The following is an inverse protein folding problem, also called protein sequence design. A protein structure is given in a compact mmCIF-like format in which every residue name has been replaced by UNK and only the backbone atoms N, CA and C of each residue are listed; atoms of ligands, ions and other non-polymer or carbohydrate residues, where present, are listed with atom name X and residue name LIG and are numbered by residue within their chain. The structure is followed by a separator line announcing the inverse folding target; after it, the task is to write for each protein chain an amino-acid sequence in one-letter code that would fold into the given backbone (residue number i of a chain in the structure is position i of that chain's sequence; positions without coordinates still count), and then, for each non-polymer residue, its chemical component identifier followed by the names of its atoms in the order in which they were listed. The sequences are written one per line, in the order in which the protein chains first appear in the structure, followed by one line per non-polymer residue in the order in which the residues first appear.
data_IF_235641071763
#
_entry.id   IF_235641071763
#
_cell.length_a   1.000
_cell.length_b   1.000
_cell.length_c   1.000
_cell.angle_alpha   90.00
_cell.angle_beta   90.00
_cell.angle_gamma   90.00
#
_symmetry.space_group_name_H-M   'P 1'
#
loop_
_entity.id
_entity.type
_entity.pdbx_description
1 polymer ?
#
# COMPACT_ATOMS: atom_id res chain seq x y z
N UNK A 1 -59.44 -10.24 25.95
CA UNK A 1 -57.71 -10.71 25.62
C UNK A 1 -57.59 -10.45 24.70
N UNK A 2 -56.49 -9.26 24.24
CA UNK A 2 -56.14 -8.97 23.25
C UNK A 2 -54.77 -9.65 22.72
N UNK A 3 -54.67 -10.78 21.76
CA UNK A 3 -53.39 -11.14 21.41
C UNK A 3 -52.22 -9.94 20.87
N UNK A 4 -51.14 -10.35 21.57
CA UNK A 4 -50.33 -8.98 21.00
C UNK A 4 -49.33 -10.35 20.02
N UNK A 5 -49.35 -9.53 18.93
CA UNK A 5 -48.70 -9.93 17.36
C UNK A 5 -47.46 -9.90 17.28
N UNK A 6 -46.09 -10.40 18.37
CA UNK A 6 -44.60 -9.84 18.39
C UNK A 6 -44.55 -9.73 16.86
N UNK A 7 -44.21 -8.36 16.23
CA UNK A 7 -43.22 -8.26 15.22
C UNK A 7 -41.90 -8.57 15.36
N UNK A 8 -41.14 -9.72 14.31
CA UNK A 8 -39.77 -10.33 14.97
C UNK A 8 -39.65 -9.53 13.48
N UNK A 9 -39.10 -8.19 13.67
CA UNK A 9 -38.00 -7.85 12.71
C UNK A 9 -36.60 -8.73 12.31
N UNK A 10 -36.14 -9.28 11.67
CA UNK A 10 -35.21 -9.83 11.15
C UNK A 10 -34.23 -8.70 10.70
N UNK A 11 -33.63 -8.06 10.71
CA UNK A 11 -32.48 -7.51 10.11
C UNK A 11 -31.51 -8.52 9.55
N UNK A 12 -31.84 -8.78 8.25
CA UNK A 12 -30.77 -9.40 7.38
C UNK A 12 -29.70 -8.10 7.20
N UNK A 13 -28.68 -7.84 7.39
CA UNK A 13 -27.54 -7.18 7.02
C UNK A 13 -26.38 -7.97 6.28
N UNK A 14 -26.61 -8.17 4.48
CA UNK A 14 -25.10 -8.11 4.38
C UNK A 14 -23.98 -7.83 4.17
N UNK A 15 -22.86 -7.67 4.83
CA UNK A 15 -21.99 -7.76 5.37
C UNK A 15 -21.81 -7.13 6.89
N UNK A 16 -20.81 -7.68 7.71
CA UNK A 16 -19.66 -6.92 8.32
C UNK A 16 -20.40 -6.31 9.78
N UNK A 17 -19.44 -6.71 11.29
CA UNK A 17 -19.28 -6.40 12.33
C UNK A 17 -20.50 -6.71 13.21
N UNK A 18 -20.21 -7.84 13.71
CA UNK A 18 -20.75 -8.41 15.28
C UNK A 18 -20.10 -7.71 16.14
N UNK A 19 -19.67 -6.32 16.42
CA UNK A 19 -18.95 -5.72 17.47
C UNK A 19 -19.91 -5.89 18.63
N UNK A 20 -19.50 -5.99 19.43
CA UNK A 20 -20.66 -6.28 20.80
C UNK A 20 -20.92 -4.53 21.38
N UNK A 21 -21.83 -4.55 20.91
CA UNK A 21 -22.32 -3.39 21.10
C UNK A 21 -23.63 -3.08 21.87
N UNK A 22 -24.29 -2.24 23.02
CA UNK A 22 -25.17 -2.67 23.72
C UNK A 22 -26.43 -1.96 22.85
N UNK A 23 -27.77 -2.58 23.14
CA UNK A 23 -28.74 -2.20 21.67
C UNK A 23 -29.72 -1.56 22.58
N UNK A 24 -29.90 -0.61 22.92
CA UNK A 24 -31.05 0.47 23.60
C UNK A 24 -32.21 0.30 23.06
N UNK A 25 -33.37 -0.79 23.16
CA UNK A 25 -34.80 -0.20 22.77
C UNK A 25 -35.45 0.98 23.28
N UNK A 26 -35.33 2.09 22.42
CA UNK A 26 -36.63 3.16 22.79
C UNK A 26 -38.14 2.55 22.45
N UNK A 27 -38.88 2.66 23.37
CA UNK A 27 -40.40 2.04 22.85
C UNK A 27 -40.92 3.17 22.52
N UNK A 28 -41.45 3.51 21.39
CA UNK A 28 -41.97 4.60 21.26
C UNK A 28 -43.49 5.37 22.01
N UNK A 29 -43.35 5.89 23.00
CA UNK A 29 -44.39 6.36 23.80
C UNK A 29 -44.40 7.82 23.40
N UNK A 30 -45.39 8.22 22.73
CA UNK A 30 -46.62 9.74 22.20
C UNK A 30 -45.87 11.00 22.26
N UNK A 31 -46.18 11.35 20.94
CA UNK A 31 -46.68 12.77 20.67
C UNK A 31 -45.87 13.74 21.68
N UNK A 32 -44.94 14.39 21.10
CA UNK A 32 -44.64 15.49 21.42
C UNK A 32 -43.18 16.04 20.55
N UNK A 33 -43.42 17.04 19.23
CA UNK A 33 -42.79 17.79 18.49
C UNK A 33 -41.32 18.48 19.07
N UNK A 34 -40.83 17.76 19.78
CA UNK A 34 -39.26 18.52 19.67
C UNK A 34 -38.19 17.32 19.76
N UNK A 35 -37.72 16.82 18.63
CA UNK A 35 -36.37 16.29 18.52
C UNK A 35 -35.29 17.28 17.53
N UNK A 36 -34.84 17.63 18.87
CA UNK A 36 -33.23 18.63 18.70
C UNK A 36 -32.81 17.30 19.80
N UNK A 37 -31.74 16.19 18.61
CA UNK A 37 -30.63 15.53 19.45
C UNK A 37 -29.52 16.22 19.43
N UNK A 38 -29.25 16.76 21.05
CA UNK A 38 -28.01 17.35 21.21
C UNK A 38 -26.85 15.85 21.24
N UNK A 39 -25.75 16.32 20.66
CA UNK A 39 -24.81 15.56 20.54
C UNK A 39 -24.11 14.98 21.74
N UNK A 40 -24.48 13.49 21.61
CA UNK A 40 -23.22 13.03 23.15
C UNK A 40 -22.70 13.41 23.11
N UNK A 41 -21.42 13.87 24.10
CA UNK A 41 -20.52 13.78 24.62
C UNK A 41 -19.54 12.83 24.39
N UNK A 42 -18.48 13.28 23.20
CA UNK A 42 -17.32 12.31 22.53
C UNK A 42 -17.10 11.19 23.70
N UNK A 43 -17.34 10.08 24.25
CA UNK A 43 -17.02 9.20 24.84
C UNK A 43 -15.98 8.60 24.25
N UNK A 44 -14.18 8.35 24.61
CA UNK A 44 -13.34 7.75 24.50
C UNK A 44 -13.58 6.60 24.43
N UNK A 45 -13.95 5.90 23.43
CA UNK A 45 -14.26 4.28 23.46
C UNK A 45 -12.70 3.32 24.46
N UNK A 46 -13.23 2.12 24.49
CA UNK A 46 -12.05 1.62 25.51
C UNK A 46 -11.01 1.58 24.49
N UNK A 47 -9.67 1.29 25.23
CA UNK A 47 -8.46 1.45 24.35
C UNK A 47 -8.51 0.19 23.73
N UNK A 48 -8.43 0.01 22.88
CA UNK A 48 -8.05 -0.72 21.67
C UNK A 48 -6.75 -1.43 21.57
N UNK A 49 -7.22 -2.70 22.02
CA UNK A 49 -5.81 -3.78 22.46
C UNK A 49 -4.87 -3.72 21.74
N UNK A 50 -3.79 -3.97 21.88
CA UNK A 50 -2.82 -3.73 20.72
C UNK A 50 -2.54 -4.71 20.06
N UNK A 51 -2.59 -4.59 18.51
CA UNK A 51 -2.53 -5.46 17.37
C UNK A 51 -1.97 -6.39 17.50
N UNK A 52 -2.43 -7.32 17.19
CA UNK A 52 -1.89 -9.07 16.69
C UNK A 52 -1.66 -9.34 15.80
N UNK A 53 -1.24 -10.01 15.28
CA UNK A 53 -1.10 -10.59 14.13
C UNK A 53 -1.69 -11.73 13.75
N UNK A 54 -2.71 -11.65 12.73
CA UNK A 54 -3.90 -13.00 13.02
C UNK A 54 -4.38 -13.40 11.76
N UNK A 55 -4.68 -14.42 10.92
CA UNK A 55 -5.37 -14.49 9.64
C UNK A 55 -6.44 -13.84 9.73
N UNK A 56 -7.14 -13.59 8.19
CA UNK A 56 -8.06 -12.97 7.94
C UNK A 56 -8.78 -14.22 6.37
N UNK A 57 -9.53 -13.58 6.14
CA UNK A 57 -10.31 -14.46 5.19
C UNK A 57 -11.11 -12.87 4.03
N UNK A 58 -10.95 -12.17 4.37
CA UNK A 58 -11.21 -10.66 3.74
C UNK A 58 -11.39 -11.37 2.72
N UNK A 59 -10.16 -11.45 1.32
CA UNK A 59 -10.34 -11.09 0.04
C UNK A 59 -10.75 -13.26 -0.50
N UNK A 60 -11.19 -13.81 0.50
CA UNK A 60 -12.01 -15.07 0.18
C UNK A 60 -13.81 -14.82 -0.60
N UNK A 61 -13.59 -15.69 -1.39
CA UNK A 61 -14.63 -15.91 -2.18
C UNK A 61 -15.22 -17.27 -1.63
N UNK A 62 -16.62 -17.15 -1.36
CA UNK A 62 -17.33 -18.00 -0.76
C UNK A 62 -17.00 -18.66 0.55
N UNK A 63 -17.84 -18.45 1.47
CA UNK A 63 -17.37 -18.30 2.90
C UNK A 63 -17.09 -19.60 3.31
N UNK A 64 -15.66 -20.40 3.41
CA UNK A 64 -15.97 -21.95 3.62
C UNK A 64 -14.03 -21.94 3.88
N UNK A 65 -13.73 -20.80 4.44
CA UNK A 65 -13.07 -21.01 5.80
C UNK A 65 -13.21 -20.45 6.78
N UNK A 66 -12.67 -21.45 7.71
CA UNK A 66 -12.34 -21.29 9.23
C UNK A 66 -11.40 -20.99 9.73
N UNK A 67 -11.13 -19.92 10.33
CA UNK A 67 -9.85 -19.45 11.43
C UNK A 67 -10.34 -19.82 12.61
N UNK A 68 -9.32 -20.64 13.25
CA UNK A 68 -9.51 -20.88 14.61
C UNK A 68 -9.50 -19.95 15.96
N UNK A 69 -10.08 -20.56 16.73
CA UNK A 69 -9.69 -19.31 18.12
C UNK A 69 -8.25 -18.31 18.66
N UNK A 70 -7.71 -19.54 18.39
CA UNK A 70 -6.00 -18.78 17.78
C UNK A 70 -5.72 -17.62 17.05
N UNK A 71 -6.55 -17.50 15.98
CA UNK A 71 -5.96 -16.70 14.91
C UNK A 71 -4.79 -17.08 13.90
N UNK A 72 -4.51 -18.55 13.81
CA UNK A 72 -3.33 -18.45 13.15
C UNK A 72 -3.77 -20.14 12.15
N UNK A 73 -4.21 -20.91 12.56
CA UNK A 73 -4.86 -22.10 11.84
C UNK A 73 -6.04 -21.40 10.98
N UNK A 74 -5.80 -21.85 9.72
CA UNK A 74 -6.72 -21.74 8.46
C UNK A 74 -7.59 -23.40 8.39
N UNK A 75 -8.49 -23.72 8.10
CA UNK A 75 -9.03 -24.63 7.68
C UNK A 75 -9.77 -24.58 6.55
N UNK A 76 -10.44 -25.25 5.58
CA UNK A 76 -11.22 -25.45 4.38
C UNK A 76 -12.12 -26.25 4.51
N UNK A 77 -13.21 -25.90 5.34
CA UNK A 77 -14.27 -27.33 5.46
C UNK A 77 -15.12 -27.33 4.33
N UNK A 78 -15.69 -26.63 2.98
CA UNK A 78 -16.59 -27.14 2.12
C UNK A 78 -16.21 -26.32 1.24
N UNK A 79 -16.52 -26.37 -0.23
CA UNK A 79 -16.09 -25.72 -1.22
C UNK A 79 -14.84 -26.07 -1.96
N UNK A 80 -14.52 -25.77 -2.88
CA UNK A 80 -12.95 -26.17 -3.96
C UNK A 80 -11.85 -25.26 -3.37
N UNK A 81 -12.09 -23.95 -2.74
CA UNK A 81 -11.25 -22.92 -2.96
C UNK A 81 -11.14 -21.43 -2.14
N UNK A 82 -10.24 -21.51 -1.17
CA UNK A 82 -10.02 -20.33 -0.28
C UNK A 82 -8.99 -19.75 0.39
N UNK A 83 -8.80 -18.23 0.42
CA UNK A 83 -7.61 -17.99 0.84
C UNK A 83 -7.76 -17.45 2.24
N UNK A 84 -6.56 -17.72 3.29
CA UNK A 84 -6.41 -17.08 4.08
C UNK A 84 -5.14 -16.09 3.86
N UNK A 85 -5.07 -15.01 4.57
CA UNK A 85 -4.04 -13.94 4.62
C UNK A 85 -4.15 -13.29 5.85
N UNK A 86 -2.80 -12.79 6.05
CA UNK A 86 -2.51 -11.88 7.38
C UNK A 86 -3.55 -10.70 7.64
N UNK A 87 -3.91 -10.49 8.85
CA UNK A 87 -4.73 -9.16 9.28
C UNK A 87 -3.70 -7.73 9.11
N UNK A 88 -2.68 -8.04 8.99
CA UNK A 88 -1.94 -7.28 8.68
C UNK A 88 -1.03 -7.27 7.31
N UNK A 89 -0.03 -6.81 6.89
CA UNK A 89 1.04 -6.33 5.74
C UNK A 89 2.20 -5.34 5.80
N UNK A 90 3.61 -5.75 5.35
CA UNK A 90 4.31 -4.84 5.37
C UNK A 90 4.63 -4.06 3.63
N UNK A 91 4.95 -2.83 3.53
CA UNK A 91 5.36 -2.15 2.56
C UNK A 91 7.02 -2.52 2.03
N UNK A 92 7.80 -2.47 2.98
CA UNK A 92 9.11 -2.34 2.88
C UNK A 92 9.90 -3.60 4.02
N UNK A 93 10.99 -3.46 4.23
CA UNK A 93 11.78 -4.31 5.48
C UNK A 93 12.15 -5.65 4.78
N UNK A 94 12.53 -6.53 5.71
CA UNK A 94 13.33 -7.60 6.16
C UNK A 94 12.41 -9.29 7.14
N UNK A 95 11.23 -9.87 6.12
CA UNK A 95 10.47 -10.85 7.10
C UNK A 95 10.34 -11.78 6.88
N UNK A 96 10.17 -12.61 7.88
CA UNK A 96 9.90 -14.42 8.31
C UNK A 96 9.11 -14.56 8.83
N UNK A 97 8.34 -15.78 8.04
CA UNK A 97 7.17 -16.12 8.96
C UNK A 97 7.18 -17.98 8.71
N UNK A 98 6.80 -18.65 9.18
CA UNK A 98 6.66 -20.23 8.75
C UNK A 98 4.88 -20.72 8.48
N UNK A 99 4.97 -21.21 7.82
CA UNK A 99 3.56 -22.34 7.64
C UNK A 99 3.80 -23.74 7.77
N UNK A 100 2.98 -24.52 8.94
CA UNK A 100 3.16 -25.88 9.21
C UNK A 100 1.95 -26.17 8.36
N UNK A 101 2.31 -27.21 7.82
CA UNK A 101 1.08 -28.21 6.84
C UNK A 101 0.18 -29.30 7.42
N UNK A 102 -0.39 -28.91 7.92
CA UNK A 102 -1.25 -29.66 9.06
C UNK A 102 -2.18 -31.30 8.39
N UNK A 103 -2.82 -30.43 7.26
CA UNK A 103 -3.36 -32.23 6.35
C UNK A 103 -3.62 -30.53 5.33
N UNK A 104 -3.58 -31.51 3.77
CA UNK A 104 -3.10 -30.93 2.55
C UNK A 104 -4.34 -32.04 1.95
N UNK A 105 -5.29 -32.28 1.14
CA UNK A 105 -5.77 -33.08 0.57
C UNK A 105 -5.23 -32.82 -0.61
N UNK A 106 -5.02 -34.30 -1.22
CA UNK A 106 -4.49 -34.73 -2.76
C UNK A 106 -5.62 -34.98 -3.46
N UNK A 107 -7.08 -34.68 -3.18
CA UNK A 107 -8.19 -34.54 -3.87
C UNK A 107 -8.41 -32.94 -4.47
N UNK A 108 -7.66 -32.16 -4.16
CA UNK A 108 -7.54 -30.43 -4.25
C UNK A 108 -6.84 -29.82 -5.40
N UNK A 109 -7.17 -29.92 -6.68
CA UNK A 109 -6.71 -28.71 -7.18
C UNK A 109 -5.72 -28.40 -7.43
N UNK A 110 -4.12 -28.65 -8.12
CA UNK A 110 -3.05 -28.44 -7.60
C UNK A 110 -2.87 -27.15 -7.88
N UNK A 111 -3.32 -26.10 -8.77
CA UNK A 111 -3.65 -24.97 -8.94
C UNK A 111 -3.50 -24.03 -7.85
N UNK A 112 -4.58 -24.48 -6.77
CA UNK A 112 -4.99 -23.67 -5.45
C UNK A 112 -4.10 -23.40 -4.57
N UNK A 113 -3.35 -24.48 -4.22
CA UNK A 113 -2.82 -24.24 -2.83
C UNK A 113 -1.33 -24.08 -2.80
N UNK A 114 -1.40 -22.61 -2.82
CA UNK A 114 -0.34 -21.48 -2.85
C UNK A 114 0.30 -20.67 -1.27
N UNK A 115 1.12 -20.59 -1.08
CA UNK A 115 1.72 -20.37 0.07
C UNK A 115 2.67 -19.21 -0.56
N UNK A 116 2.78 -17.83 0.16
CA UNK A 116 3.57 -17.03 0.11
C UNK A 116 3.46 -15.66 0.65
N UNK A 117 3.65 -14.54 -0.45
CA UNK A 117 3.41 -13.28 -0.03
C UNK A 117 2.82 -12.48 -1.16
N UNK A 118 1.79 -11.60 -1.26
CA UNK A 118 1.51 -11.09 -2.10
C UNK A 118 0.60 -9.65 -1.62
N UNK A 119 0.36 -8.62 -2.60
CA UNK A 119 -0.29 -7.48 -2.90
C UNK A 119 -2.04 -8.22 -2.54
N UNK A 120 -2.65 -7.23 -1.78
CA UNK A 120 -4.50 -7.02 -1.73
C UNK A 120 -4.92 -7.64 -3.09
N UNK A 121 -4.52 -7.02 -4.31
CA UNK A 121 -5.02 -7.47 -5.64
C UNK A 121 -4.53 -8.98 -5.92
N UNK A 122 -4.28 -9.62 -5.60
CA UNK A 122 -3.38 -10.89 -6.06
C UNK A 122 -3.83 -11.94 -4.80
N UNK A 123 -4.31 -11.59 -3.24
CA UNK A 123 -5.17 -12.55 -2.80
C UNK A 123 -6.66 -13.08 -3.24
N UNK A 124 -7.12 -12.40 -3.56
CA UNK A 124 -7.91 -13.47 -4.72
C UNK A 124 -8.14 -14.56 -5.34
N UNK A 125 -6.98 -14.37 -6.09
CA UNK A 125 -5.92 -15.50 -6.74
C UNK A 125 -4.52 -15.80 -6.57
N UNK A 126 -4.18 -16.55 -5.66
CA UNK A 126 -2.87 -16.77 -5.28
C UNK A 126 -2.06 -17.74 -6.71
N UNK A 127 -2.74 -18.08 -7.49
CA UNK A 127 -2.36 -18.38 -8.61
C UNK A 127 -2.01 -17.57 -10.01
N UNK A 128 -2.43 -16.63 -9.94
CA UNK A 128 -1.74 -15.60 -10.85
C UNK A 128 -1.24 -13.69 -10.21
N UNK A 129 -0.11 -14.12 -10.02
CA UNK A 129 0.42 -12.96 -9.47
C UNK A 129 0.81 -11.86 -10.33
N UNK A 130 1.02 -11.69 -11.75
CA UNK A 130 1.73 -10.52 -12.41
C UNK A 130 2.85 -10.01 -11.92
N UNK A 131 3.61 -10.88 -10.81
CA UNK A 131 4.97 -10.24 -10.13
C UNK A 131 4.37 -9.25 -9.19
N UNK A 132 3.40 -9.28 -8.58
CA UNK A 132 2.51 -8.48 -7.50
C UNK A 132 2.70 -9.49 -6.24
N UNK A 133 3.29 -10.39 -6.35
CA UNK A 133 3.68 -11.68 -5.56
C UNK A 133 4.71 -12.71 -5.88
N UNK A 134 4.76 -13.93 -4.55
CA UNK A 134 5.11 -14.82 -5.27
C UNK A 134 4.71 -15.86 -4.37
N UNK A 135 4.50 -17.03 -4.57
CA UNK A 135 3.59 -17.73 -4.55
C UNK A 135 3.84 -19.50 -4.67
N UNK A 136 4.32 -20.42 -3.57
CA UNK A 136 5.00 -21.97 -3.97
C UNK A 136 4.21 -22.59 -3.91
N UNK A 137 3.47 -23.33 -5.38
CA UNK A 137 3.02 -24.31 -5.20
C UNK A 137 3.11 -25.77 -4.69
N UNK A 138 2.40 -26.38 -3.90
CA UNK A 138 2.49 -27.59 -3.47
C UNK A 138 3.02 -28.77 -4.17
N UNK A 139 3.42 -28.41 -5.76
CA UNK A 139 4.13 -29.11 -6.16
C UNK A 139 5.82 -28.69 -6.28
N UNK A 140 6.03 -27.64 -5.51
CA UNK A 140 7.18 -26.92 -5.39
C UNK A 140 7.42 -25.88 -7.03
N UNK A 141 6.91 -25.98 -7.74
CA UNK A 141 6.73 -25.07 -8.60
C UNK A 141 6.35 -23.46 -8.46
N UNK A 142 6.64 -22.36 -9.09
CA UNK A 142 6.16 -21.23 -8.86
C UNK A 142 4.76 -20.60 -9.22
N UNK A 143 3.70 -20.43 -9.12
CA UNK A 143 2.17 -19.66 -9.18
C UNK A 143 3.17 -18.47 -9.85
N UNK A 144 2.48 -18.66 -11.32
CA UNK A 144 2.57 -17.46 -12.60
C UNK A 144 3.73 -16.38 -12.10
N UNK A 145 4.61 -16.28 -12.26
CA UNK A 145 5.81 -15.64 -12.10
C UNK A 145 5.92 -14.61 -12.96
N UNK A 146 6.28 -13.61 -12.48
CA UNK A 146 6.88 -11.86 -12.54
C UNK A 146 7.97 -12.12 -14.13
N UNK A 147 8.88 -12.51 -13.46
CA UNK A 147 9.94 -13.08 -14.66
C UNK A 147 9.77 -14.77 -15.22
N UNK A 148 9.95 -15.45 -15.85
CA UNK A 148 10.56 -16.80 -16.09
C UNK A 148 11.72 -17.55 -15.12
N UNK A 149 11.68 -17.69 -14.07
CA UNK A 149 12.94 -17.96 -13.42
C UNK A 149 13.21 -19.53 -13.50
N UNK A 150 14.70 -20.13 -13.44
CA UNK A 150 15.20 -20.73 -13.65
C UNK A 150 14.73 -21.51 -12.14
N UNK A 151 13.23 -21.77 -11.84
CA UNK A 151 13.04 -21.88 -10.11
C UNK A 151 13.40 -23.88 -9.74
N UNK A 152 13.94 -24.15 -9.05
CA UNK A 152 13.65 -25.37 -8.71
C UNK A 152 13.86 -25.72 -7.40
N UNK A 153 12.18 -25.39 -6.77
CA UNK A 153 11.85 -25.67 -5.53
C UNK A 153 11.59 -26.78 -5.01
N UNK A 154 10.84 -27.11 -3.98
CA UNK A 154 10.39 -28.64 -3.45
C UNK A 154 9.13 -28.46 -3.22
N UNK A 155 8.34 -30.05 -3.51
CA UNK A 155 7.09 -30.25 -3.14
C UNK A 155 6.91 -30.70 -1.12
N UNK A 156 6.08 -30.11 -1.18
CA UNK A 156 5.13 -29.72 0.36
C UNK A 156 3.99 -30.00 0.56
N UNK A 157 3.98 -30.95 1.43
CA UNK A 157 2.59 -31.68 2.02
C UNK A 157 2.42 -32.07 3.83
N UNK A 158 1.67 -32.08 3.82
CA UNK A 158 1.40 -32.71 5.69
C UNK A 158 2.62 -33.66 6.66
N UNK A 159 2.62 -32.24 7.38
CA UNK A 159 4.11 -32.35 8.26
C UNK A 159 5.43 -31.62 7.34
N UNK A 160 5.24 -30.93 6.54
CA UNK A 160 6.37 -30.12 6.48
C UNK A 160 6.12 -28.80 6.96
N UNK A 161 7.06 -27.86 7.72
CA UNK A 161 7.32 -26.86 7.76
C UNK A 161 8.02 -25.64 6.67
N UNK A 162 6.90 -24.90 5.77
CA UNK A 162 6.96 -23.97 4.98
C UNK A 162 7.69 -22.57 5.61
N UNK A 163 9.17 -22.24 4.90
CA UNK A 163 9.34 -20.96 5.37
C UNK A 163 9.71 -19.60 4.37
N UNK A 164 9.04 -19.05 4.74
CA UNK A 164 9.00 -17.85 3.50
C UNK A 164 9.72 -16.57 3.82
N UNK A 165 10.75 -16.05 3.57
CA UNK A 165 11.24 -14.89 3.80
C UNK A 165 11.07 -13.42 2.58
N UNK A 166 10.92 -12.76 3.39
CA UNK A 166 9.98 -11.79 2.41
C UNK A 166 11.38 -10.49 2.79
N UNK A 167 12.23 -9.99 1.39
CA UNK A 167 12.88 -8.87 1.16
C UNK A 167 12.60 -7.92 0.37
N UNK A 168 11.46 -7.28 1.52
CA UNK A 168 10.58 -6.38 0.19
C UNK A 168 11.63 -4.86 -0.49
N UNK A 169 12.51 -4.68 0.77
CA UNK A 169 13.79 -3.94 0.62
C UNK A 169 14.17 -4.11 -0.79
N UNK A 170 14.67 -5.14 -1.43
CA UNK A 170 15.57 -6.11 -2.46
C UNK A 170 14.08 -6.54 -3.53
N UNK A 171 12.92 -6.58 -3.15
CA UNK A 171 12.23 -6.77 -3.97
C UNK A 171 12.32 -9.08 -4.60
N UNK A 172 12.55 -9.46 -3.28
CA UNK A 172 12.97 -11.06 -3.81
C UNK A 172 12.07 -12.06 -2.32
N UNK A 173 11.52 -12.90 -3.00
CA UNK A 173 10.96 -13.83 -1.55
C UNK A 173 11.59 -15.09 -1.68
N UNK A 174 12.38 -15.77 -0.82
CA UNK A 174 12.65 -16.85 -0.66
C UNK A 174 11.82 -18.22 -0.09
N UNK A 175 12.34 -18.98 -0.40
CA UNK A 175 10.89 -20.06 0.28
C UNK A 175 12.02 -21.50 0.99
N UNK A 176 11.81 -21.93 1.94
CA UNK A 176 12.46 -22.87 2.59
C UNK A 176 11.56 -24.00 3.21
N UNK A 177 11.94 -25.09 2.78
CA UNK A 177 11.33 -26.43 3.47
C UNK A 177 12.09 -27.24 4.51
N UNK A 178 11.30 -27.38 5.33
CA UNK A 178 12.21 -28.14 6.76
C UNK A 178 13.69 -27.60 7.14
N UNK A 179 13.84 -26.14 6.91
CA UNK A 179 15.01 -25.84 7.25
C UNK A 179 15.99 -25.39 6.05
N UNK A 180 15.97 -26.28 4.73
CA UNK A 180 16.43 -26.00 3.52
C UNK A 180 15.78 -25.52 2.44
N UNK A 181 16.89 -24.21 2.40
CA UNK A 181 16.34 -22.97 1.05
C UNK A 181 16.47 -23.71 -0.08
N UNK A 182 15.20 -23.30 -0.55
CA UNK A 182 14.93 -23.52 -1.96
C UNK A 182 16.10 -23.05 -3.33
N UNK A 183 15.77 -23.45 -4.39
CA UNK A 183 16.63 -22.90 -5.48
C UNK A 183 18.01 -22.37 -5.36
N UNK A 184 19.04 -22.87 -4.48
CA UNK A 184 19.95 -22.62 -3.79
C UNK A 184 20.32 -21.10 -3.17
N UNK A 185 19.06 -21.01 -3.56
CA UNK A 185 19.16 -19.16 -2.50
C UNK A 185 19.94 -19.26 -1.01
N UNK A 186 20.27 -17.91 -0.75
CA UNK A 186 20.99 -17.55 0.52
C UNK A 186 20.24 -16.27 0.85
N UNK A 187 19.18 -15.99 1.56
CA UNK A 187 18.48 -14.91 2.00
C UNK A 187 19.82 -13.96 2.84
N UNK A 188 20.01 -14.32 3.82
CA UNK A 188 21.55 -13.90 4.46
C UNK A 188 21.98 -13.05 3.62
N UNK A 189 22.78 -13.41 2.84
CA UNK A 189 23.40 -12.54 1.07
C UNK A 189 22.62 -11.83 0.38
N UNK A 190 21.29 -11.62 0.59
CA UNK A 190 20.66 -11.63 -1.16
C UNK A 190 20.54 -12.93 -2.21
N UNK A 191 21.05 -13.61 -2.50
CA UNK A 191 21.45 -14.30 -3.53
C UNK A 191 20.09 -15.30 -4.10
N UNK A 192 19.30 -15.59 -5.09
CA UNK A 192 18.61 -16.61 -5.35
C UNK A 192 17.62 -15.25 -5.33
N UNK A 193 16.23 -15.99 -4.82
CA UNK A 193 14.85 -15.78 -4.54
C UNK A 193 14.06 -15.85 -5.84
N UNK A 194 12.79 -15.48 -5.69
CA UNK A 194 11.71 -15.19 -6.43
C UNK A 194 11.45 -13.39 -6.94
N UNK A 195 11.83 -12.95 -7.99
CA UNK A 195 11.57 -11.33 -8.36
C UNK A 195 10.20 -11.51 -7.92
N UNK A 196 9.76 -10.51 -7.44
CA UNK A 196 8.55 -9.65 -7.10
C UNK A 196 8.76 -7.78 -7.74
N UNK A 197 8.00 -7.27 -8.25
CA UNK A 197 7.94 -6.13 -8.25
C UNK A 197 7.44 -5.63 -6.66
N UNK A 198 8.20 -4.54 -6.27
CA UNK A 198 8.11 -4.29 -5.46
C UNK A 198 8.00 -2.50 -5.45
N UNK A 199 6.24 -2.04 -6.22
CA UNK A 199 6.12 -0.51 -6.80
C UNK A 199 5.79 0.28 -5.29
N UNK A 200 6.85 1.37 -5.51
CA UNK A 200 6.90 2.50 -4.50
C UNK A 200 5.43 3.08 -4.39
N UNK A 201 4.20 2.89 -3.49
CA UNK A 201 2.96 3.31 -3.38
C UNK A 201 1.91 2.64 -3.28
N UNK A 202 1.93 1.13 -4.18
CA UNK A 202 0.97 0.23 -4.90
C UNK A 202 0.82 -1.58 -4.13
N UNK A 203 1.41 -1.47 -2.86
CA UNK A 203 1.03 -2.73 -2.00
C UNK A 203 1.38 -2.62 -1.28
N UNK A 204 0.87 -2.78 0.20
CA UNK A 204 1.28 -3.73 1.22
C UNK A 204 1.11 -5.18 1.01
N UNK A 205 2.45 -5.98 1.44
CA UNK A 205 2.40 -7.19 0.94
C UNK A 205 1.82 -8.37 2.48
N UNK A 206 0.72 -9.11 1.71
CA UNK A 206 0.42 -10.05 2.98
C UNK A 206 1.37 -11.45 2.97
N UNK A 207 1.04 -12.51 4.02
CA UNK A 207 1.54 -13.65 3.76
C UNK A 207 0.50 -14.56 3.75
N UNK A 208 0.18 -15.06 2.67
CA UNK A 208 -1.59 -16.18 2.28
C UNK A 208 -0.93 -17.35 1.82
N UNK A 209 -2.23 -17.75 2.42
CA UNK A 209 -2.07 -19.55 1.69
C UNK A 209 -3.18 -19.39 1.13
N UNK A 210 -3.87 -20.21 0.16
CA UNK A 210 -4.64 -21.07 -0.83
C UNK A 210 -4.88 -22.34 -0.44
N UNK A 211 -6.49 -22.29 0.34
CA UNK A 211 -6.42 -23.69 0.51
C UNK A 211 -8.04 -24.38 0.16
N UNK A 212 -7.64 -25.48 -0.30
CA UNK A 212 -9.08 -26.64 -0.76
C UNK A 212 -9.60 -27.69 0.19
N UNK A 213 -10.45 -28.35 0.08
CA UNK A 213 -11.31 -28.59 0.77
C UNK A 213 -10.81 -29.87 1.61
N UNK A 214 -10.63 -29.35 3.02
CA UNK A 214 -9.88 -30.28 3.55
C UNK A 214 -8.58 -30.22 4.44
N UNK A 215 -8.40 -29.30 3.51
CA UNK A 215 -6.80 -28.35 3.90
C UNK A 215 -6.77 -27.40 5.20
N UNK A 216 -5.81 -28.03 5.75
CA UNK A 216 -5.52 -27.55 7.20
C UNK A 216 -3.94 -27.05 7.29
N UNK A 217 -3.99 -25.34 7.83
CA UNK A 217 -2.93 -24.84 7.84
C UNK A 217 -2.24 -23.78 9.02
N UNK A 218 -1.26 -24.27 9.73
CA UNK A 218 -1.00 -23.08 10.56
C UNK A 218 0.53 -22.03 10.73
N UNK A 219 0.17 -20.94 10.48
CA UNK A 219 1.13 -20.08 10.61
C UNK A 219 1.80 -19.78 12.39
N UNK A 220 3.00 -18.99 11.51
CA UNK A 220 3.82 -18.94 12.76
C UNK A 220 4.58 -17.76 12.06
N UNK A 221 3.77 -16.10 12.62
CA UNK A 221 4.18 -15.06 12.61
C UNK A 221 5.67 -14.15 13.22
N UNK A 222 5.79 -15.32 14.39
CA UNK A 222 6.66 -14.62 15.46
C UNK A 222 6.53 -14.74 16.79
N UNK A 223 5.24 -14.97 16.71
CA UNK A 223 4.52 -15.15 18.32
C UNK A 223 4.86 -16.36 19.30
N UNK A 224 5.66 -17.30 18.61
CA UNK A 224 6.29 -18.72 19.13
C UNK A 224 7.54 -18.67 18.50
N UNK A 225 8.35 -19.67 19.22
CA UNK A 225 10.04 -19.84 18.37
C UNK A 225 9.88 -20.36 17.16
N UNK A 226 10.15 -20.13 15.86
CA UNK A 226 10.32 -21.13 14.88
C UNK A 226 10.82 -22.28 14.84
N UNK A 227 10.60 -23.15 13.95
CA UNK A 227 10.98 -24.49 13.78
C UNK A 227 12.68 -24.44 13.55
N UNK A 228 12.32 -23.47 12.66
CA UNK A 228 13.96 -22.72 11.86
C UNK A 228 14.00 -21.95 12.00
N UNK A 229 15.45 -21.39 12.60
CA UNK A 229 15.26 -19.82 12.66
C UNK A 229 15.21 -18.71 11.23
N UNK A 230 14.79 -17.52 11.50
CA UNK A 230 15.23 -16.63 10.81
C UNK A 230 16.14 -16.78 10.06
N UNK A 231 16.22 -16.35 8.55
CA UNK A 231 18.24 -15.77 7.84
C UNK A 231 18.02 -14.57 8.79
N UNK A 232 19.67 -14.24 9.31
CA UNK A 232 20.43 -13.02 9.89
C UNK A 232 19.53 -11.81 8.74
N UNK A 233 19.52 -10.89 10.01
CA UNK A 233 18.66 -9.68 8.91
C UNK A 233 17.10 -9.34 8.75
N UNK A 234 16.92 -10.69 8.86
CA UNK A 234 15.30 -10.78 9.21
C UNK A 234 14.51 -11.11 10.21
N UNK A 235 13.22 -9.77 10.05
CA UNK A 235 12.35 -10.52 11.64
C UNK A 235 11.38 -11.06 11.54
N UNK A 236 10.58 -11.18 12.30
CA UNK A 236 9.58 -11.89 12.60
C UNK A 236 8.40 -10.72 11.86
N UNK A 237 7.32 -11.49 11.06
CA UNK A 237 6.81 -10.84 9.73
C UNK A 237 5.20 -10.23 11.27
N UNK A 238 5.04 -10.78 12.33
CA UNK A 238 4.17 -10.34 13.44
C UNK A 238 4.97 -9.34 14.00
N UNK A 239 6.05 -9.24 13.62
CA UNK A 239 6.65 -7.43 14.75
C UNK A 239 6.35 -6.08 14.29
N UNK A 240 6.62 -4.98 14.70
CA UNK A 240 6.48 -4.07 14.58
C UNK A 240 4.74 -3.80 13.96
N UNK A 241 3.97 -4.49 14.21
CA UNK A 241 2.63 -4.19 13.71
C UNK A 241 1.83 -3.21 14.78
N UNK A 242 1.22 -2.34 14.67
CA UNK A 242 0.58 -1.24 15.59
C UNK A 242 -0.80 -1.18 15.01
N UNK A 243 -1.92 -0.94 16.30
CA UNK A 243 -3.16 -0.65 15.97
C UNK A 243 -3.68 0.77 15.65
N UNK A 244 -3.76 1.02 14.18
CA UNK A 244 -4.47 2.44 14.14
C UNK A 244 -5.92 3.36 14.51
N UNK A 245 -6.57 4.43 14.50
CA UNK A 245 -7.64 4.63 15.30
C UNK A 245 -8.96 4.21 14.52
N UNK A 246 -8.74 3.14 13.65
CA UNK A 246 -10.29 2.62 13.67
C UNK A 246 -10.18 1.08 14.03
N UNK A 247 -9.45 0.78 14.92
CA UNK A 247 -8.77 -0.38 15.42
C UNK A 247 -8.07 -1.80 14.54
N UNK A 248 -7.75 -1.15 13.21
CA UNK A 248 -7.18 -1.99 12.33
C UNK A 248 -5.36 -2.14 12.37
N UNK A 249 -5.14 -3.53 12.13
CA UNK A 249 -3.57 -3.41 12.54
C UNK A 249 -2.76 -2.99 11.16
N UNK A 250 -2.03 -2.37 11.36
CA UNK A 250 -1.29 -1.68 10.03
C UNK A 250 0.36 -2.05 10.64
N UNK A 251 1.22 -2.15 9.65
CA UNK A 251 2.88 -1.56 9.78
C UNK A 251 2.95 -0.31 9.78
N UNK A 252 2.93 0.47 10.92
CA UNK A 252 3.76 1.81 10.60
C UNK A 252 4.77 2.19 9.89
N UNK A 253 5.43 1.02 9.45
CA UNK A 253 6.78 1.32 8.63
C UNK A 253 7.72 0.65 9.78
N UNK A 254 8.71 0.77 9.43
CA UNK A 254 10.08 1.20 10.32
C UNK A 254 10.05 2.83 10.54
N UNK A 255 10.06 3.21 12.16
CA UNK A 255 10.83 4.30 12.88
C UNK A 255 11.48 5.37 11.42
N UNK A 256 10.56 5.87 10.87
CA UNK A 256 11.11 7.12 9.86
C UNK A 256 10.11 6.41 8.47
N UNK A 257 9.43 6.09 8.38
CA UNK A 257 8.26 5.95 7.37
C UNK A 257 7.44 6.61 7.08
N UNK A 258 7.61 7.98 6.46
CA UNK A 258 6.65 8.90 6.33
C UNK A 258 5.06 8.22 6.13
N UNK A 259 3.83 9.03 6.22
CA UNK A 259 2.81 8.68 6.08
C UNK A 259 2.69 8.32 4.37
N UNK A 260 1.80 7.77 3.81
CA UNK A 260 1.54 7.48 2.77
C UNK A 260 1.63 9.11 1.70
N UNK A 261 2.05 8.98 0.86
CA UNK A 261 2.94 10.51 0.09
C UNK A 261 1.15 11.23 -0.12
N UNK A 262 1.92 12.21 0.64
CA UNK A 262 0.17 13.19 0.40
C UNK A 262 -0.34 13.02 -1.39
N UNK A 263 -1.91 12.58 -1.22
CA UNK A 263 -2.81 12.65 -2.47
C UNK A 263 -2.48 14.56 -3.31
N UNK A 264 -2.19 14.12 -4.32
CA UNK A 264 -2.29 15.47 -5.00
C UNK A 264 -3.49 15.75 -5.69
N UNK A 265 -4.56 16.93 -5.31
CA UNK A 265 -5.58 17.38 -5.51
C UNK A 265 -5.66 17.74 -7.07
N UNK A 266 -5.81 18.00 -8.19
CA UNK A 266 -5.23 18.92 -9.11
C UNK A 266 -6.95 19.30 -9.91
N UNK A 267 -6.80 20.69 -10.49
CA UNK A 267 -7.85 21.28 -11.17
C UNK A 267 -7.01 21.51 -12.41
N UNK A 268 -7.10 20.68 -13.61
CA UNK A 268 -6.72 20.41 -15.13
C UNK A 268 -7.92 21.24 -15.45
N UNK A 269 -7.76 22.41 -16.40
CA UNK A 269 -8.34 23.14 -17.62
C UNK A 269 -8.97 22.04 -18.54
N UNK A 270 -7.12 21.46 -19.23
CA UNK A 270 -7.40 20.70 -20.56
C UNK A 270 -6.50 19.67 -20.04
N UNK A 271 -6.69 18.57 -20.39
CA UNK A 271 -6.11 16.90 -20.22
C UNK A 271 -6.23 16.49 -19.20
N UNK A 272 -5.85 14.96 -19.11
CA UNK A 272 -6.27 14.10 -17.83
C UNK A 272 -5.24 14.29 -17.14
N UNK A 273 -5.64 13.99 -15.47
CA UNK A 273 -5.01 14.45 -14.46
C UNK A 273 -4.24 13.32 -14.45
N UNK A 274 -2.78 13.07 -14.20
CA UNK A 274 -1.45 12.05 -14.24
C UNK A 274 -0.89 12.62 -13.05
N UNK A 275 -0.56 11.08 -12.51
CA UNK A 275 0.18 11.23 -10.90
C UNK A 275 1.13 9.87 -11.00
N UNK A 276 2.20 10.31 -10.01
CA UNK A 276 2.82 8.99 -9.66
C UNK A 276 3.38 9.57 -7.71
N UNK A 277 2.96 8.58 -7.38
CA UNK A 277 3.64 8.62 -5.89
C UNK A 277 4.49 7.70 -5.12
N UNK A 278 5.45 7.29 -4.85
CA UNK A 278 6.32 6.55 -4.66
C UNK A 278 6.21 6.05 -2.68
N UNK A 279 6.43 4.98 -2.33
CA UNK A 279 6.33 4.85 -1.73
C UNK A 279 8.10 5.52 -0.60
N UNK A 280 7.65 6.19 0.70
CA UNK A 280 8.37 7.11 1.30
C UNK A 280 9.88 7.31 0.85
N UNK A 281 10.64 9.15 0.71
CA UNK A 281 11.45 9.26 0.64
C UNK A 281 11.97 10.09 1.68
N UNK A 282 12.55 9.40 2.79
CA UNK A 282 13.43 10.53 3.67
C UNK A 282 12.41 11.86 4.37
N UNK A 283 13.64 12.34 5.18
CA UNK A 283 12.97 13.77 5.85
C UNK A 283 12.18 14.44 4.96
N UNK A 284 12.31 14.35 4.22
CA UNK A 284 11.86 15.53 3.28
C UNK A 284 11.62 15.00 2.22
N UNK A 285 10.51 15.59 1.59
CA UNK A 285 9.82 14.60 0.44
C UNK A 285 10.17 15.59 -0.83
N UNK A 286 10.10 15.10 -1.82
CA UNK A 286 10.83 15.92 -3.86
C UNK A 286 9.32 15.53 -4.05
N UNK A 287 7.82 17.00 -4.53
CA UNK A 287 7.33 16.65 -4.98
C UNK A 287 7.52 17.40 -6.56
N UNK A 288 7.17 16.65 -7.64
CA UNK A 288 7.25 17.44 -9.17
C UNK A 288 5.74 17.78 -9.68
N UNK A 289 5.92 19.03 -9.73
CA UNK A 289 4.30 19.50 -10.73
C UNK A 289 4.61 20.01 -12.08
N UNK A 290 3.64 19.36 -12.80
CA UNK A 290 4.04 19.39 -14.46
C UNK A 290 2.90 19.75 -15.25
N UNK A 291 3.04 20.69 -16.08
CA UNK A 291 1.75 21.63 -17.16
C UNK A 291 2.44 21.78 -18.34
N UNK A 292 2.05 21.69 -19.60
CA UNK A 292 2.86 21.78 -20.99
C UNK A 292 2.11 23.44 -20.74
N UNK A 293 1.08 24.08 -20.18
CA UNK A 293 0.19 25.51 -20.09
C UNK A 293 -0.20 25.66 -18.54
N UNK A 294 -0.47 27.37 -18.52
CA UNK A 294 -1.54 27.27 -17.69
C UNK A 294 -2.80 27.19 -18.24
N UNK A 295 -3.90 26.57 -17.67
CA UNK A 295 -5.17 26.24 -17.50
C UNK A 295 -5.83 27.52 -18.19
N UNK A 296 -5.31 28.93 -17.99
CA UNK A 296 -5.94 30.47 -18.52
C UNK A 296 -5.25 30.71 -19.78
N UNK A 297 -4.19 29.61 -19.99
CA UNK A 297 -3.11 29.75 -21.39
C UNK A 297 -1.83 30.52 -21.20
N UNK A 298 -1.36 31.15 -22.03
CA UNK A 298 0.33 31.03 -21.70
C UNK A 298 0.25 32.54 -21.06
N UNK A 299 1.22 32.71 -19.83
CA UNK A 299 1.32 33.73 -18.54
C UNK A 299 -0.05 33.86 -17.50
N UNK A 300 -0.66 32.55 -17.67
CA UNK A 300 -1.43 32.25 -17.14
C UNK A 300 -1.33 32.10 -14.95
N UNK A 301 -2.16 32.77 -14.19
CA UNK A 301 -1.12 32.06 -13.20
C UNK A 301 -1.40 30.77 -12.90
N UNK A 302 -1.13 29.88 -11.99
CA UNK A 302 -0.54 28.47 -11.38
C UNK A 302 -0.82 27.93 -9.76
N UNK A 303 -1.73 28.27 -9.29
CA UNK A 303 -1.64 27.97 -7.27
C UNK A 303 -1.34 26.51 -7.32
N UNK A 304 -0.20 26.69 -6.44
CA UNK A 304 0.01 25.35 -6.26
C UNK A 304 0.30 25.43 -4.48
N UNK A 305 -0.92 24.64 -3.94
CA UNK A 305 -0.85 24.83 -2.09
C UNK A 305 -0.39 23.77 -1.44
N UNK A 306 0.02 23.65 -0.24
CA UNK A 306 1.15 22.58 0.55
C UNK A 306 0.49 22.52 1.86
N UNK A 307 -0.47 21.52 1.53
CA UNK A 307 -0.78 21.00 3.83
C UNK A 307 -0.32 19.92 4.12
N UNK A 308 0.84 19.06 3.32
CA UNK A 308 1.56 18.30 4.01
C UNK A 308 2.98 18.78 4.82
N UNK A 309 2.50 18.43 6.50
CA UNK A 309 2.86 18.28 7.34
C UNK A 309 4.70 18.15 7.04
N UNK A 310 5.64 18.67 7.60
CA UNK A 310 6.77 18.17 7.29
C UNK A 310 7.53 18.98 6.66
N UNK A 311 8.59 18.65 5.98
CA UNK A 311 9.64 19.49 4.68
C UNK A 311 9.28 19.10 3.35
N UNK A 312 9.14 19.54 2.50
CA UNK A 312 9.04 19.85 1.45
C UNK A 312 9.74 20.49 0.20
N UNK A 313 10.39 19.57 -0.51
CA UNK A 313 11.46 20.34 -1.91
C UNK A 313 10.06 20.27 -2.86
N UNK A 314 9.50 21.30 -4.17
CA UNK A 314 9.11 21.31 -4.84
C UNK A 314 9.79 21.60 -6.42
N UNK A 315 9.18 20.68 -7.34
CA UNK A 315 9.48 21.18 -8.37
C UNK A 315 8.49 21.62 -9.35
N UNK A 316 8.52 22.50 -9.78
CA UNK A 316 7.30 23.33 -10.70
C UNK A 316 8.20 23.44 -12.15
N UNK A 317 7.34 22.63 -13.19
CA UNK A 317 7.43 22.30 -14.68
C UNK A 317 6.21 22.49 -15.63
N UNK A 318 7.06 23.73 -16.64
CA UNK A 318 6.01 24.19 -17.58
C UNK A 318 6.93 24.30 -19.00
N UNK A 319 6.21 23.95 -19.97
CA UNK A 319 6.74 24.51 -21.23
C UNK A 319 6.69 26.05 -21.51
N UNK A 320 5.37 26.58 -21.82
CA UNK A 320 4.46 27.74 -22.23
C UNK A 320 4.78 28.43 -20.61
N UNK A 321 4.63 29.78 -21.08
CA UNK A 321 5.32 30.89 -19.44
C UNK A 321 3.92 30.58 -18.62
N UNK A 322 4.49 30.55 -17.28
CA UNK A 322 3.26 30.74 -16.16
C UNK A 322 4.27 31.14 -15.17
N UNK A 323 3.39 31.79 -14.32
CA UNK A 323 3.41 32.24 -12.89
C UNK A 323 2.76 31.73 -11.90
N UNK A 324 3.56 30.89 -11.85
CA UNK A 324 3.22 30.08 -10.25
C UNK A 324 3.43 30.72 -8.81
N UNK A 325 1.76 30.36 -8.35
CA UNK A 325 2.39 30.99 -6.96
C UNK A 325 2.18 29.62 -5.79
N UNK A 326 3.03 29.71 -4.87
CA UNK A 326 3.23 28.46 -3.78
C UNK A 326 2.64 29.30 -2.83
N UNK A 327 2.12 28.26 -1.87
CA UNK A 327 0.83 29.05 -0.20
C UNK A 327 1.29 27.62 0.19
N UNK A 328 1.36 27.80 1.89
CA UNK A 328 1.56 26.62 2.71
C UNK A 328 0.13 26.41 3.66
N UNK A 329 -0.18 25.51 4.22
CA UNK A 329 -0.57 25.49 5.57
C UNK A 329 -0.08 25.48 6.46
N UNK A 330 -0.84 25.97 8.00
CA UNK A 330 0.00 25.83 9.04
C UNK A 330 0.92 24.91 9.47
N UNK A 331 2.06 24.37 9.35
CA UNK A 331 3.02 23.55 9.78
C UNK A 331 3.44 22.59 8.84
N UNK A 332 3.38 22.98 7.79
CA UNK A 332 3.52 22.75 6.01
C UNK A 332 4.90 23.87 6.26
N UNK A 333 6.24 22.88 5.73
CA UNK A 333 7.09 23.93 5.43
C UNK A 333 7.88 23.41 3.76
N UNK A 334 7.72 24.19 2.98
CA UNK A 334 8.81 24.08 2.01
C UNK A 334 9.87 24.72 2.13
N UNK A 335 10.85 23.79 1.78
CA UNK A 335 12.48 23.98 1.35
C UNK A 335 13.01 24.98 0.84
N UNK A 336 12.76 24.33 -0.29
CA UNK A 336 13.37 24.84 -1.38
C UNK A 336 12.42 24.65 -2.68
N UNK A 337 12.58 25.68 -4.02
CA UNK A 337 11.68 25.57 -5.44
C UNK A 337 12.53 25.45 -5.95
N UNK A 338 12.44 24.39 -7.26
CA UNK A 338 13.53 24.37 -8.40
C UNK A 338 12.08 24.63 -9.70
N UNK A 339 12.37 25.85 -9.95
CA UNK A 339 11.90 25.75 -11.53
C UNK A 339 12.01 25.31 -12.93
N UNK A 340 11.93 25.05 -13.37
CA UNK A 340 11.98 24.32 -14.54
C UNK A 340 11.15 24.64 -15.81
N UNK A 341 11.45 25.53 -16.48
CA UNK A 341 10.70 26.09 -17.66
C UNK A 341 11.00 26.15 -19.46
N UNK A 342 10.37 26.23 -20.26
CA UNK A 342 11.36 26.37 -21.41
C UNK A 342 10.79 28.11 -21.76
N UNK A 343 9.69 28.63 -21.38
CA UNK A 343 9.16 29.85 -21.80
C UNK A 343 9.55 30.40 -20.35
N UNK A 344 9.66 32.44 -20.37
CA UNK A 344 10.02 32.80 -19.21
C UNK A 344 9.00 32.85 -18.19
N UNK A 345 9.44 31.99 -16.86
CA UNK A 345 8.06 31.58 -16.07
C UNK A 345 8.66 32.48 -14.59
N UNK A 346 7.71 32.80 -13.70
CA UNK A 346 7.88 33.23 -12.47
C UNK A 346 7.68 32.05 -11.30
N UNK A 347 7.96 32.51 -10.18
CA UNK A 347 7.29 31.64 -9.01
C UNK A 347 7.32 32.96 -7.75
N UNK A 348 6.03 32.80 -7.51
CA UNK A 348 5.92 33.57 -5.84
C UNK A 348 5.99 32.76 -4.94
N UNK A 349 6.85 32.69 -3.77
CA UNK A 349 7.12 31.51 -2.85
C UNK A 349 6.81 32.43 -1.62
N UNK A 350 6.39 31.44 -0.89
CA UNK A 350 6.69 31.85 0.66
C UNK A 350 7.76 32.02 1.16
N UNK A 351 7.75 33.39 2.48
CA UNK A 351 8.68 34.12 2.53
C UNK A 351 10.01 33.31 3.12
N UNK A 352 11.37 33.66 2.53
CA UNK A 352 12.63 32.87 2.62
C UNK A 352 12.67 31.44 2.40
N UNK A 353 11.50 31.11 1.32
CA UNK A 353 12.02 29.91 0.51
C UNK A 353 13.27 30.48 -0.43
N UNK A 354 14.35 29.60 -0.76
CA UNK A 354 15.00 29.79 -2.18
C UNK A 354 14.18 29.42 -3.29
N UNK A 355 14.34 30.12 -4.74
CA UNK A 355 13.99 28.98 -5.48
C UNK A 355 14.93 29.44 -6.76
N UNK A 356 15.61 28.38 -7.25
CA UNK A 356 16.22 27.85 -8.45
C UNK A 356 15.72 28.25 -9.53
N UNK A 357 15.92 28.94 -10.60
CA UNK A 357 15.42 28.89 -11.81
C UNK A 357 16.25 28.65 -13.14
N UNK A 358 15.62 27.86 -13.80
CA UNK A 358 16.24 26.80 -14.83
C UNK A 358 14.95 26.89 -16.16
N UNK A 359 15.31 28.27 -16.39
CA UNK A 359 14.44 28.82 -17.97
C UNK A 359 15.21 28.65 -19.13
N UNK A 360 14.44 28.06 -19.80
CA UNK A 360 15.38 27.98 -21.32
C UNK A 360 15.70 28.94 -22.00
N UNK A 361 14.46 29.30 -22.49
CA UNK A 361 15.06 30.94 -23.37
C UNK A 361 15.14 31.74 -22.61
N UNK A 362 15.71 32.06 -21.51
CA UNK A 362 16.34 33.32 -20.90
C UNK A 362 17.99 32.67 -20.47
N UNK A 363 18.43 31.59 -20.20
CA UNK A 363 19.58 30.57 -19.85
C UNK A 363 20.10 29.93 -19.64
N UNK A 364 19.50 28.89 -20.99
CA UNK A 364 19.32 28.17 -22.03
C UNK A 364 19.50 26.54 -21.52
N UNK A 365 19.09 27.29 -20.24
CA UNK A 365 19.40 25.82 -19.04
C UNK A 365 17.94 25.02 -18.83
N UNK A 366 17.70 24.20 -18.64
CA UNK A 366 16.40 23.47 -18.38
C UNK A 366 16.66 22.23 -17.33
N UNK A 367 15.36 21.91 -16.66
CA UNK A 367 15.80 20.41 -15.83
C UNK A 367 15.11 19.11 -16.96
N UNK A 368 14.43 19.73 -17.79
CA UNK A 368 13.71 19.24 -18.68
C UNK A 368 12.09 19.36 -18.32
N UNK A 369 10.86 18.93 -18.99
CA UNK A 369 9.79 19.46 -19.47
C UNK A 369 8.99 18.23 -18.90
N UNK A 370 7.54 18.09 -18.22
CA UNK A 370 6.99 17.04 -18.04
C UNK A 370 5.06 17.89 -18.23
N UNK A 371 4.41 17.29 -18.82
CA UNK A 371 3.38 17.33 -18.09
C UNK A 371 2.35 16.21 -17.73
N UNK A 372 2.99 15.22 -17.66
CA UNK A 372 2.33 13.70 -17.83
C UNK A 372 3.55 12.74 -17.43
N UNK A 373 2.41 11.98 -16.67
CA UNK A 373 3.42 10.48 -16.29
C UNK A 373 2.94 9.44 -16.93
N UNK A 374 3.52 8.20 -17.39
CA UNK A 374 5.29 8.41 -17.00
C UNK A 374 6.08 8.98 -18.07
N UNK A 375 5.62 8.91 -19.25
CA UNK A 375 6.11 9.83 -19.88
C UNK A 375 5.38 10.68 -20.67
N UNK A 376 5.76 12.17 -21.22
CA UNK A 376 5.27 12.87 -22.05
C UNK A 376 5.45 12.78 -23.44
N UNK A 377 4.40 13.04 -24.16
CA UNK A 377 4.23 13.05 -25.75
C UNK A 377 4.87 14.28 -26.54
N UNK A 378 4.49 15.26 -25.65
CA UNK A 378 4.29 16.67 -26.29
C UNK A 378 5.67 17.35 -26.39
N UNK A 379 6.77 17.13 -26.58
CA UNK A 379 8.10 17.74 -26.89
C UNK A 379 9.13 17.58 -25.46
N UNK A 380 8.50 17.47 -24.27
CA UNK A 380 9.20 16.62 -22.96
C UNK A 380 9.33 15.25 -23.03
N UNK A 381 10.52 15.06 -21.82
CA UNK A 381 10.83 13.72 -21.03
C UNK A 381 10.94 14.15 -19.37
N UNK A 382 9.72 13.26 -18.80
CA UNK A 382 9.33 13.37 -17.72
C UNK A 382 10.40 12.38 -17.03
N UNK A 383 10.87 11.46 -17.69
CA UNK A 383 11.84 10.72 -16.49
C UNK A 383 13.58 11.56 -16.74
N UNK A 384 13.93 12.07 -18.18
CA UNK A 384 14.68 13.30 -17.94
C UNK A 384 14.65 14.30 -16.38
N UNK A 385 13.33 14.79 -16.53
CA UNK A 385 13.06 15.91 -15.38
C UNK A 385 13.46 15.26 -14.02
N UNK A 386 12.84 13.95 -13.63
CA UNK A 386 13.10 13.24 -12.37
C UNK A 386 14.09 12.91 -12.16
N UNK A 387 15.19 13.08 -13.19
CA UNK A 387 16.93 12.16 -12.65
C UNK A 387 17.44 13.50 -12.52
N UNK A 388 17.10 14.90 -13.51
CA UNK A 388 17.61 15.77 -13.22
C UNK A 388 17.36 16.60 -11.77
N UNK A 389 16.14 16.49 -11.11
CA UNK A 389 15.08 17.31 -10.00
C UNK A 389 16.06 16.39 -8.85
N UNK A 390 16.17 15.09 -9.01
CA UNK A 390 16.71 14.36 -8.11
C UNK A 390 18.49 14.72 -8.03
N UNK A 391 18.83 14.46 -9.19
CA UNK A 391 20.45 15.22 -9.12
C UNK A 391 20.22 16.68 -8.23
N UNK A 392 19.62 17.34 -8.63
CA UNK A 392 19.84 19.03 -8.04
C UNK A 392 19.17 19.04 -6.54
N UNK A 393 18.32 18.10 -5.93
CA UNK A 393 17.99 18.19 -4.61
C UNK A 393 18.97 17.30 -4.04
N UNK A 394 19.13 16.03 -4.02
CA UNK A 394 20.10 14.91 -3.98
C UNK A 394 18.43 13.78 -2.98
N UNK A 395 17.59 14.37 -3.69
CA UNK A 395 16.32 13.55 -2.55
C UNK A 395 15.66 12.65 -4.00
N UNK A 396 14.91 11.67 -3.70
CA UNK A 396 14.69 10.83 -4.06
C UNK A 396 12.97 11.15 -4.77
N UNK A 397 12.27 11.42 -5.75
CA UNK A 397 11.28 11.96 -6.32
C UNK A 397 10.10 10.90 -5.14
N UNK A 398 9.35 11.78 -4.48
CA UNK A 398 7.93 11.39 -3.63
C UNK A 398 7.16 11.37 -4.24
N UNK A 399 6.59 12.10 -5.20
CA UNK A 399 5.21 11.94 -6.00
C UNK A 399 5.07 13.21 -7.51
N UNK A 400 4.86 12.55 -8.46
CA UNK A 400 4.87 13.56 -9.48
C UNK A 400 3.12 14.05 -10.01
N UNK A 401 2.91 14.72 -10.28
CA UNK A 401 1.48 15.92 -10.53
C UNK A 401 1.72 16.13 -11.44
N UNK A 402 0.65 15.78 -12.70
CA UNK A 402 0.64 16.34 -14.07
C UNK A 402 -0.89 16.50 -14.69
N UNK A 403 -1.00 17.96 -15.13
CA UNK A 403 -1.79 18.42 -15.96
C UNK A 403 -1.81 19.22 -17.40
N UNK A 404 -1.70 18.50 -18.70
CA UNK A 404 -1.55 19.57 -19.74
C UNK A 404 -2.04 20.59 -19.91
N UNK A 405 -3.33 21.18 -19.22
CA UNK A 405 -3.38 22.86 -18.73
C UNK A 405 -4.16 22.67 -17.54
N UNK A 406 -2.84 23.33 -16.80
CA UNK A 406 -3.25 23.08 -15.22
C UNK A 406 -3.52 24.53 -14.28
N UNK A 407 -4.82 24.33 -13.86
CA UNK A 407 -4.83 25.86 -12.64
C UNK A 407 -4.34 25.60 -11.18
N UNK A 408 -4.78 25.19 -10.83
CA UNK A 408 -4.59 24.55 -9.01
C UNK A 408 -3.86 23.10 -8.66
N UNK A 409 -3.14 22.98 -8.18
CA UNK A 409 -2.39 21.62 -7.55
C UNK A 409 -2.64 22.10 -5.60
N UNK A 410 -2.91 21.01 -5.21
CA UNK A 410 -2.92 20.83 -3.74
C UNK A 410 -2.50 19.91 -3.48
N UNK A 411 -1.08 20.02 -2.26
CA UNK A 411 -0.39 18.45 -1.87
C UNK A 411 -1.04 18.59 -0.39
N UNK A 412 -1.92 17.72 -0.59
CA UNK A 412 -3.00 17.12 0.99
C UNK A 412 -1.89 16.69 1.78
N UNK A 413 -2.63 16.36 3.12
CA UNK A 413 -1.53 15.49 4.59
C UNK A 413 -2.12 14.26 4.28
#
# INVERSE_FOLDING_TARGET
MPTRTTLLAALVSTASLLGCGTVVIIEPGADDDDDTVEPLPDVPGPPLGDCTMALSTEYSFGLSLEIAGDGLTASCLNDSYGVAHGNASHVGGRWYFEVSIDSMSDEGIWWAQNLGVGTAEVLYNTGVTGGMGAFLNTTGSLADPFSTPNFSGAPYGPGDVVGVAADLDAGRVFFRKNGGWMNGANPAAGNGGVEIMVLPGSGSYYPAIGLSTGDVATFNFGATDFAYPPPEGFAPFGSGIETDASGACIDPGPEGIPATPAPMEAICATGDFTSYASGASGAEELHIVGIYTPGGGEGGQVDVHVERQGATALVLSTYDAAKFRVTTAPGATVTRILLSSYAPSTVTAPPGVPVDSYVYEVNGQALGFASRWPNDTGGGDTQELVAAAESETGLPMSSFSGCYGGDVFTLTD
#
